data_IF_542364529309
#
_entry.id   IF_542364529309
#
_cell.length_a   1.000
_cell.length_b   1.000
_cell.length_c   1.000
_cell.angle_alpha   90.00
_cell.angle_beta   90.00
_cell.angle_gamma   90.00
#
_symmetry.space_group_name_H-M   'P 1'
#
loop_
_entity.id
_entity.type
_entity.pdbx_description
1 polymer ?
#
# COMPACT_ATOMS: atom_id res chain seq x y z
N UNK A 1 28.93 57.86 8.83
CA UNK A 1 28.41 56.24 7.77
C UNK A 1 28.69 55.06 8.21
N UNK A 2 28.01 54.59 8.85
CA UNK A 2 28.26 52.95 9.55
C UNK A 2 28.10 52.37 7.99
N UNK A 3 28.17 50.74 8.33
CA UNK A 3 28.09 49.79 7.94
C UNK A 3 26.97 49.24 7.62
N UNK A 4 26.12 49.22 6.02
CA UNK A 4 25.31 48.74 6.01
C UNK A 4 24.66 47.42 6.44
N UNK A 5 24.05 46.88 7.15
CA UNK A 5 23.50 45.60 7.36
C UNK A 5 22.92 44.64 6.60
N UNK A 6 23.72 43.74 6.13
CA UNK A 6 23.69 42.63 4.81
C UNK A 6 21.87 42.06 5.57
N UNK A 7 21.52 41.94 4.75
CA UNK A 7 20.17 41.32 4.74
C UNK A 7 20.15 39.96 5.38
N UNK A 8 19.06 39.95 6.96
CA UNK A 8 19.44 38.68 7.41
C UNK A 8 18.88 37.55 6.53
N UNK A 9 19.72 36.17 6.65
CA UNK A 9 19.60 35.19 5.99
C UNK A 9 18.24 34.73 6.63
N UNK A 10 17.04 34.42 5.90
CA UNK A 10 15.90 33.36 6.65
C UNK A 10 16.50 32.25 7.06
N UNK A 11 16.56 32.40 8.07
CA UNK A 11 16.37 30.77 9.15
C UNK A 11 15.55 29.46 8.08
N UNK A 12 16.67 28.28 7.94
CA UNK A 12 15.88 27.34 7.55
C UNK A 12 14.70 26.85 8.24
N UNK A 13 13.26 27.42 7.73
CA UNK A 13 12.19 26.75 8.70
C UNK A 13 12.55 25.42 8.10
N UNK A 14 11.66 25.31 9.61
CA UNK A 14 11.54 23.43 10.23
C UNK A 14 10.67 23.14 9.23
N UNK A 15 10.26 22.00 9.10
CA UNK A 15 9.55 21.03 8.40
C UNK A 15 7.92 21.83 8.28
N UNK A 16 7.38 22.21 7.23
CA UNK A 16 5.99 22.57 7.34
C UNK A 16 5.19 21.51 7.62
N UNK A 17 4.29 22.32 8.60
CA UNK A 17 3.20 21.56 9.73
C UNK A 17 1.90 21.12 8.50
N UNK A 18 1.80 20.54 7.70
CA UNK A 18 0.22 19.88 7.34
C UNK A 18 -0.85 19.63 8.06
N UNK A 19 -1.97 20.38 8.82
CA UNK A 19 -3.13 19.92 9.62
C UNK A 19 -4.03 19.46 8.36
N UNK A 20 -4.45 17.89 8.42
CA UNK A 20 -5.14 17.31 8.15
C UNK A 20 -6.39 17.40 8.59
N UNK A 21 -7.20 18.03 8.49
CA UNK A 21 -8.58 17.92 8.85
C UNK A 21 -9.55 16.69 8.67
N UNK A 22 -10.08 15.52 9.49
CA UNK A 22 -11.10 15.06 8.45
C UNK A 22 -9.97 13.56 9.08
N UNK A 23 -8.65 13.30 9.57
CA UNK A 23 -8.16 12.26 9.37
C UNK A 23 -7.91 11.91 11.03
N UNK A 24 -8.20 10.75 11.54
CA UNK A 24 -7.95 10.30 13.01
C UNK A 24 -6.17 10.53 13.54
N UNK A 25 -5.70 10.65 14.89
CA UNK A 25 -4.55 10.41 14.64
C UNK A 25 -4.06 9.47 14.46
N UNK A 26 -4.31 8.40 14.61
CA UNK A 26 -4.02 7.02 14.33
C UNK A 26 -3.45 6.85 12.46
N UNK A 27 -4.77 7.30 12.11
CA UNK A 27 -4.74 7.51 10.71
C UNK A 27 -3.71 8.56 9.79
N UNK A 28 -3.38 9.34 10.90
CA UNK A 28 -2.43 10.81 10.03
C UNK A 28 -0.77 9.63 10.25
N UNK A 29 -0.71 8.76 11.23
CA UNK A 29 0.76 7.75 11.31
C UNK A 29 0.96 7.37 10.19
N UNK A 30 0.20 6.90 8.90
CA UNK A 30 0.36 5.87 7.84
C UNK A 30 1.08 7.43 6.85
N UNK A 31 0.73 9.08 7.18
CA UNK A 31 1.11 9.33 6.05
C UNK A 31 2.68 9.64 6.30
N UNK A 32 2.89 9.63 7.48
CA UNK A 32 4.02 10.62 7.99
C UNK A 32 5.05 10.25 7.04
N UNK A 33 5.28 8.96 7.50
CA UNK A 33 6.80 8.52 6.53
C UNK A 33 6.84 9.77 5.15
N UNK A 34 5.65 9.54 4.47
CA UNK A 34 5.68 10.02 3.08
C UNK A 34 5.91 11.47 3.13
N UNK A 35 4.99 12.12 4.07
CA UNK A 35 4.84 13.29 4.38
C UNK A 35 6.48 14.26 4.65
N UNK A 36 6.79 13.15 5.35
CA UNK A 36 8.72 13.63 5.99
C UNK A 36 9.27 13.63 4.66
N UNK A 37 9.18 12.77 4.10
CA UNK A 37 10.31 12.69 2.77
C UNK A 37 9.92 14.15 1.61
N UNK A 38 8.50 14.46 1.92
CA UNK A 38 8.08 15.65 0.79
C UNK A 38 8.28 16.75 2.32
N UNK A 39 9.11 16.84 2.95
CA UNK A 39 9.63 17.98 4.24
C UNK A 39 8.33 18.89 4.49
N UNK A 40 7.00 17.73 4.72
CA UNK A 40 5.82 18.28 5.76
C UNK A 40 5.86 17.10 6.80
N UNK A 41 4.91 17.74 7.75
CA UNK A 41 4.46 17.11 8.73
C UNK A 41 2.70 17.05 9.04
N UNK A 42 2.42 15.70 8.91
CA UNK A 42 0.90 15.63 9.56
C UNK A 42 0.36 16.09 11.00
N UNK A 43 0.00 16.36 10.76
CA UNK A 43 -1.41 17.02 12.29
C UNK A 43 -2.46 16.94 12.06
N UNK A 44 -3.00 15.94 13.02
CA UNK A 44 -4.58 15.78 12.88
C UNK A 44 -5.48 17.03 13.33
N UNK A 45 -6.04 17.09 12.77
CA UNK A 45 -7.09 18.48 13.09
C UNK A 45 -8.41 17.79 13.20
N UNK A 46 -9.52 18.28 13.80
CA UNK A 46 -10.61 17.75 13.91
C UNK A 46 -11.01 18.81 12.86
N UNK A 47 -12.13 17.73 12.14
CA UNK A 47 -13.10 18.17 11.38
C UNK A 47 -14.32 19.09 12.37
N UNK A 48 -14.98 20.27 11.61
CA UNK A 48 -15.99 20.86 12.40
C UNK A 48 -17.44 20.21 12.01
N UNK A 49 -18.31 20.48 12.26
CA UNK A 49 -20.03 19.87 11.60
C UNK A 49 -20.13 20.96 10.55
N UNK A 50 -20.56 20.21 9.27
CA UNK A 50 -20.49 21.28 8.31
C UNK A 50 -21.55 22.44 8.30
N UNK A 51 -21.24 23.43 8.13
CA UNK A 51 -22.22 24.87 7.98
C UNK A 51 -22.56 24.79 6.44
N UNK A 52 -23.66 25.49 6.57
CA UNK A 52 -25.03 25.35 5.36
C UNK A 52 -24.15 26.53 4.58
N UNK A 53 -24.75 25.60 3.31
CA UNK A 53 -24.40 25.96 1.60
C UNK A 53 -24.65 27.59 1.55
N UNK A 54 -25.35 28.60 2.59
CA UNK A 54 -26.06 30.00 2.13
C UNK A 54 -24.55 31.17 2.26
N UNK A 55 -23.69 30.76 2.67
CA UNK A 55 -22.70 31.67 2.46
C UNK A 55 -21.72 31.80 1.83
N UNK A 56 -21.26 30.52 0.48
CA UNK A 56 -21.12 30.35 -0.36
C UNK A 56 -21.40 31.40 -1.34
N UNK A 57 -22.64 31.72 -1.77
CA UNK A 57 -22.83 32.33 -3.20
C UNK A 57 -22.39 33.66 -3.11
N UNK A 58 -21.34 34.18 -2.37
CA UNK A 58 -20.59 35.11 -2.94
C UNK A 58 -19.16 34.51 -3.74
N UNK A 59 -18.49 35.75 -4.51
CA UNK A 59 -17.08 35.05 -5.21
C UNK A 59 -16.04 34.96 -3.78
N UNK A 60 -15.17 34.27 -4.09
CA UNK A 60 -13.85 34.06 -3.44
C UNK A 60 -13.34 35.51 -3.23
N UNK A 61 -12.81 36.15 -2.33
CA UNK A 61 -12.16 37.24 -1.96
C UNK A 61 -10.97 37.23 -0.97
N UNK A 62 -9.41 37.67 -1.45
CA UNK A 62 -7.89 37.92 -0.24
C UNK A 62 -8.95 38.18 1.34
N UNK A 63 -8.06 36.73 1.96
CA UNK A 63 -8.59 36.66 3.41
C UNK A 63 -9.28 35.89 3.50
N UNK A 64 -10.53 35.26 2.82
CA UNK A 64 -11.52 34.01 2.99
C UNK A 64 -10.49 32.42 3.20
N UNK A 65 -11.32 31.73 3.79
CA UNK A 65 -10.74 30.27 4.10
C UNK A 65 -10.78 29.35 3.02
N UNK A 66 -10.06 28.89 2.54
CA UNK A 66 -10.16 27.46 2.03
C UNK A 66 -9.78 26.37 2.02
N UNK A 67 -10.12 24.75 1.55
CA UNK A 67 -10.03 24.15 2.03
C UNK A 67 -8.97 23.43 0.40
N UNK A 68 -7.98 22.72 0.86
CA UNK A 68 -6.95 21.71 -0.46
C UNK A 68 -7.33 20.44 -0.34
N UNK A 69 -8.11 20.03 -0.93
CA UNK A 69 -8.49 18.59 -0.29
C UNK A 69 -7.58 17.11 -1.02
N UNK A 70 -6.87 16.49 -0.26
CA UNK A 70 -6.49 14.73 -0.71
C UNK A 70 -7.08 13.89 -1.12
N UNK A 71 -8.24 13.92 0.09
CA UNK A 71 -9.45 12.74 -0.52
C UNK A 71 -10.86 13.79 0.18
N UNK A 72 -11.63 13.55 -0.73
CA UNK A 72 -12.89 14.33 -0.85
C UNK A 72 -14.38 12.79 -1.04
N UNK A 73 -15.18 12.99 -0.21
CA UNK A 73 -16.64 12.14 -0.57
C UNK A 73 -16.98 11.90 1.23
N UNK A 74 -17.12 10.42 1.27
CA UNK A 74 -17.63 9.93 2.80
C UNK A 74 -16.56 10.17 3.36
N UNK A 75 -15.36 10.65 3.19
CA UNK A 75 -14.16 10.84 4.01
C UNK A 75 -13.66 11.90 3.47
N UNK A 76 -13.60 13.05 4.35
CA UNK A 76 -12.52 14.32 3.88
C UNK A 76 -11.27 14.54 4.57
N UNK A 77 -9.97 14.19 4.07
CA UNK A 77 -8.71 15.02 4.50
C UNK A 77 -8.66 16.16 3.85
N UNK A 78 -8.66 17.32 4.38
CA UNK A 78 -7.85 18.30 3.64
C UNK A 78 -6.68 19.50 4.40
N UNK A 79 -6.46 19.90 3.25
CA UNK A 79 -5.03 20.95 4.16
C UNK A 79 -6.14 22.76 3.88
N UNK A 80 -5.85 23.08 4.86
CA UNK A 80 -6.74 24.63 5.38
C UNK A 80 -6.08 25.68 5.08
N UNK A 81 -6.24 26.54 4.41
CA UNK A 81 -5.43 27.80 4.20
C UNK A 81 -6.40 29.10 4.04
N UNK A 82 -5.68 29.90 3.19
CA UNK A 82 -6.39 31.68 3.12
C UNK A 82 -6.17 31.95 2.00
N UNK A 83 -6.71 32.65 1.09
CA UNK A 83 -6.45 33.12 -0.19
C UNK A 83 -5.55 34.45 0.48
N UNK A 84 -4.93 34.56 -0.85
CA UNK A 84 -3.62 36.31 -0.87
C UNK A 84 -4.45 36.73 -1.77
N UNK A 85 -5.00 36.33 -2.59
CA UNK A 85 -5.23 37.16 -4.28
C UNK A 85 -6.30 36.85 -5.45
N UNK A 86 -7.26 37.22 -5.43
CA UNK A 86 -8.30 36.90 -6.62
C UNK A 86 -7.98 37.57 -7.91
N UNK A 87 -7.65 37.16 -9.13
CA UNK A 87 -7.77 38.05 -10.05
C UNK A 87 -8.61 37.20 -11.49
N UNK A 88 -9.39 37.59 -11.91
CA UNK A 88 -10.36 37.03 -13.34
C UNK A 88 -10.90 34.99 -11.91
N UNK A 89 -10.28 34.38 -12.85
CA UNK A 89 -10.79 32.68 -13.01
C UNK A 89 -9.23 32.17 -11.75
N UNK A 90 -8.40 32.75 -11.28
CA UNK A 90 -6.97 32.41 -10.75
C UNK A 90 -7.03 33.43 -9.64
N UNK A 91 -7.09 32.16 -8.36
CA UNK A 91 -6.48 32.65 -6.85
C UNK A 91 -5.14 31.78 -6.24
N UNK A 92 -4.78 33.17 -5.65
CA UNK A 92 -3.20 32.36 -4.88
C UNK A 92 -3.33 32.00 -3.33
N UNK A 93 -3.24 31.51 -3.16
CA UNK A 93 -3.28 30.77 -1.58
C UNK A 93 -2.15 30.78 -0.58
N UNK A 94 -2.68 30.51 0.39
CA UNK A 94 -1.15 30.57 1.77
C UNK A 94 0.04 31.27 1.41
N UNK A 95 0.48 31.87 0.47
CA UNK A 95 1.73 32.37 0.49
C UNK A 95 2.78 31.52 1.29
N UNK A 96 2.67 30.14 0.51
CA UNK A 96 3.92 29.34 1.05
C UNK A 96 3.29 28.22 0.27
N UNK A 97 4.48 27.25 -0.03
CA UNK A 97 4.37 25.88 -0.38
C UNK A 97 3.72 24.84 0.42
N UNK A 98 2.70 23.66 -0.20
CA UNK A 98 1.79 22.91 0.41
C UNK A 98 2.82 21.34 0.66
N UNK A 99 2.99 20.72 -0.44
CA UNK A 99 3.88 20.30 -0.71
C UNK A 99 4.86 20.08 -1.60
N UNK A 100 5.60 21.62 -2.20
CA UNK A 100 6.48 21.79 -2.95
C UNK A 100 5.83 20.79 -3.78
N UNK A 101 5.48 20.15 -4.32
CA UNK A 101 4.86 19.28 -5.47
C UNK A 101 4.80 19.74 -6.77
N UNK A 102 5.10 21.66 -7.43
CA UNK A 102 5.21 21.94 -8.70
C UNK A 102 3.87 21.80 -9.09
N UNK A 103 3.46 21.11 -10.65
CA UNK A 103 2.54 21.23 -11.24
C UNK A 103 1.58 19.75 -10.52
N UNK A 104 -0.06 20.08 -10.24
CA UNK A 104 -0.92 19.44 -9.36
C UNK A 104 -2.15 19.89 -9.89
N UNK A 105 -2.93 18.74 -9.93
CA UNK A 105 -4.37 18.91 -9.77
C UNK A 105 -5.13 18.55 -8.68
N UNK A 106 -5.23 19.63 -7.56
CA UNK A 106 -6.02 19.09 -6.37
C UNK A 106 -7.32 20.07 -6.27
N UNK A 107 -8.49 19.78 -5.37
CA UNK A 107 -9.58 19.91 -5.42
C UNK A 107 -9.91 20.72 -4.37
N UNK A 108 -9.86 22.59 -4.91
CA UNK A 108 -9.96 23.36 -4.00
C UNK A 108 -11.16 23.54 -2.96
N UNK A 109 -12.30 23.88 -2.26
CA UNK A 109 -13.09 24.23 -1.74
C UNK A 109 -12.73 25.52 -0.62
N UNK A 110 -14.15 26.10 -0.86
CA UNK A 110 -14.46 26.90 0.36
C UNK A 110 -14.26 26.30 1.74
N UNK A 111 -14.02 27.00 2.54
CA UNK A 111 -13.62 26.47 4.15
C UNK A 111 -14.70 27.53 4.84
N UNK A 112 -15.07 26.76 5.99
CA UNK A 112 -15.42 27.32 6.90
C UNK A 112 -14.95 27.54 7.95
N UNK A 113 -14.53 28.50 9.42
CA UNK A 113 -13.44 28.75 10.64
C UNK A 113 -14.41 28.63 11.66
N UNK A 114 -14.99 28.34 12.00
CA UNK A 114 -15.80 28.24 13.19
C UNK A 114 -14.44 28.94 14.21
N UNK A 115 -13.47 28.44 14.25
CA UNK A 115 -12.56 28.97 16.08
C UNK A 115 -11.51 28.84 15.16
N UNK A 116 -10.57 29.70 16.21
CA UNK A 116 -9.52 29.56 15.94
C UNK A 116 -8.73 29.21 17.24
N UNK A 117 -8.01 27.93 17.20
CA UNK A 117 -7.48 27.79 18.59
C UNK A 117 -5.77 28.48 18.35
N UNK A 118 -6.09 28.92 19.76
CA UNK A 118 -4.63 29.92 20.25
C UNK A 118 -3.98 28.83 20.62
N UNK A 119 -2.60 28.67 19.98
CA UNK A 119 -1.64 27.69 20.41
C UNK A 119 -0.45 28.62 20.11
N UNK A 120 0.13 28.82 21.45
CA UNK A 120 1.98 29.47 21.51
C UNK A 120 2.84 28.80 20.70
N UNK A 121 2.82 27.37 20.33
CA UNK A 121 3.53 26.80 19.84
C UNK A 121 3.32 26.40 17.89
N UNK A 122 1.73 26.51 18.19
CA UNK A 122 1.35 26.19 16.80
C UNK A 122 -0.17 26.31 16.87
N UNK A 123 -0.72 28.04 16.45
CA UNK A 123 -1.89 28.26 16.83
C UNK A 123 -2.77 27.56 14.71
N UNK A 124 -3.99 27.07 15.35
CA UNK A 124 -4.77 26.52 14.37
C UNK A 124 -6.03 26.34 14.03
N UNK A 125 -6.49 26.90 12.74
CA UNK A 125 -7.78 27.31 12.03
C UNK A 125 -8.93 25.35 12.47
N UNK A 126 -9.78 25.47 13.27
CA UNK A 126 -11.17 24.88 12.88
C UNK A 126 -11.31 24.96 11.90
N UNK A 127 -11.71 23.86 10.83
CA UNK A 127 -12.02 24.20 9.71
C UNK A 127 -12.74 23.38 8.59
N UNK A 128 -14.14 23.57 8.56
CA UNK A 128 -14.71 22.88 7.86
C UNK A 128 -14.95 22.71 6.38
N UNK A 129 -14.72 21.60 5.72
CA UNK A 129 -15.01 21.86 4.15
C UNK A 129 -16.53 22.62 3.76
N UNK A 130 -16.63 22.96 3.13
CA UNK A 130 -18.24 23.56 2.94
C UNK A 130 -18.53 23.38 1.11
N UNK A 131 -19.75 22.47 1.41
CA UNK A 131 -20.32 22.43 -0.25
C UNK A 131 -19.83 20.75 0.02
N UNK A 132 -20.81 19.85 -1.23
CA UNK A 132 -19.91 18.59 -1.66
C UNK A 132 -19.05 18.47 -3.04
N UNK A 133 -19.15 20.06 -3.79
CA UNK A 133 -18.23 20.17 -5.28
C UNK A 133 -17.20 21.20 -4.92
N UNK A 134 -16.03 20.60 -5.15
CA UNK A 134 -15.07 22.04 -5.39
C UNK A 134 -15.36 23.35 -6.01
N UNK A 135 -14.96 24.65 -5.53
CA UNK A 135 -15.03 25.67 -6.01
C UNK A 135 -14.12 25.87 -7.16
N UNK A 136 -13.16 24.92 -7.80
CA UNK A 136 -11.81 24.79 -8.41
C UNK A 136 -10.95 24.04 -8.25
N UNK A 137 -9.92 24.23 -8.71
CA UNK A 137 -8.39 23.37 -8.72
C UNK A 137 -7.68 24.17 -8.83
N UNK A 138 -6.66 23.78 -7.72
CA UNK A 138 -4.93 23.77 -7.51
C UNK A 138 -4.36 23.21 -8.40
N UNK A 139 -3.67 24.25 -10.10
CA UNK A 139 -2.92 23.67 -10.53
C UNK A 139 -1.47 23.74 -10.32
N UNK A 140 -1.19 24.49 -9.69
CA UNK A 140 0.36 24.60 -9.03
C UNK A 140 0.73 24.92 -7.74
N UNK A 141 1.72 23.98 -6.97
CA UNK A 141 2.30 24.27 -5.51
C UNK A 141 3.86 24.21 -5.88
N UNK A 142 4.01 25.83 -5.75
CA UNK A 142 5.18 26.08 -6.00
C UNK A 142 5.30 27.35 -4.56
N UNK A 143 6.88 27.75 -4.50
CA UNK A 143 7.28 28.03 -3.20
C UNK A 143 7.03 29.18 -2.99
N UNK A 144 6.48 30.03 -3.52
CA UNK A 144 5.50 31.58 -3.02
C UNK A 144 4.14 31.00 -2.62
N UNK A 145 3.44 30.16 -2.96
CA UNK A 145 2.16 29.44 -2.09
C UNK A 145 1.78 28.60 -3.98
N UNK A 146 0.11 28.19 -3.84
CA UNK A 146 -0.68 28.24 -4.88
C UNK A 146 -1.52 29.26 -5.08
N UNK A 147 -1.10 28.05 -6.71
CA UNK A 147 -1.96 28.96 -7.41
C UNK A 147 -3.40 27.91 -8.11
N UNK A 148 -4.66 28.29 -8.21
CA UNK A 148 -5.61 28.08 -7.97
C UNK A 148 -6.21 28.09 -9.49
N UNK A 149 -7.40 27.46 -10.18
CA UNK A 149 -8.34 27.37 -11.32
C UNK A 149 -9.64 27.69 -10.79
N UNK A 150 -10.09 28.58 -10.82
CA UNK A 150 -11.71 28.03 -10.24
C UNK A 150 -12.72 28.09 -11.04
N UNK A 151 -13.94 27.52 -10.81
CA UNK A 151 -14.54 26.83 -12.02
C UNK A 151 -14.19 25.47 -11.95
N UNK A 152 -13.18 24.62 -12.12
CA UNK A 152 -12.82 23.66 -12.66
C UNK A 152 -12.77 22.79 -11.49
N UNK A 153 -13.28 21.34 -11.46
CA UNK A 153 -13.18 20.24 -11.12
C UNK A 153 -11.73 19.06 -11.09
N UNK A 154 -10.99 18.82 -10.19
CA UNK A 154 -9.42 18.38 -10.99
C UNK A 154 -10.18 16.68 -11.01
N UNK A 155 -9.26 16.16 -11.55
CA UNK A 155 -9.09 14.77 -11.91
C UNK A 155 -8.48 13.72 -11.35
N UNK A 156 -9.41 13.75 -10.22
CA UNK A 156 -9.38 12.59 -8.54
C UNK A 156 -9.45 11.33 -9.35
N UNK A 157 -8.91 10.42 -8.08
CA UNK A 157 -8.99 8.88 -8.44
C UNK A 157 -9.99 8.64 -7.46
N UNK A 158 -10.86 8.16 -8.07
CA UNK A 158 -12.33 7.20 -7.38
C UNK A 158 -11.77 6.21 -6.43
N UNK A 159 -12.02 5.83 -5.92
CA UNK A 159 -11.83 5.05 -4.38
C UNK A 159 -12.86 4.49 -3.62
N UNK A 160 -13.48 3.00 -3.92
CA UNK A 160 -14.12 2.57 -3.81
C UNK A 160 -14.40 1.20 -2.37
N UNK A 161 -14.12 1.72 -0.98
CA UNK A 161 -13.55 0.92 0.08
C UNK A 161 -15.24 0.15 0.63
N UNK A 162 -15.16 -1.48 0.65
CA UNK A 162 -16.20 -1.98 1.25
C UNK A 162 -15.41 -2.76 2.29
N UNK A 163 -15.84 -2.51 3.36
CA UNK A 163 -15.40 -3.49 4.59
C UNK A 163 -16.86 -4.56 5.06
N UNK A 164 -16.43 -6.21 5.20
CA UNK A 164 -17.26 -6.54 5.52
C UNK A 164 -16.93 -7.42 7.12
N UNK A 165 -17.90 -7.45 8.00
CA UNK A 165 -17.70 -8.47 8.75
C UNK A 165 -18.85 -8.98 9.06
N UNK A 166 -18.63 -10.24 10.26
CA UNK A 166 -19.94 -11.66 10.31
C UNK A 166 -21.11 -10.45 10.82
N UNK A 167 -20.95 -9.49 11.21
CA UNK A 167 -22.40 -8.66 11.86
C UNK A 167 -22.44 -7.36 10.82
N UNK A 168 -21.85 -6.84 10.40
CA UNK A 168 -21.93 -5.26 9.87
C UNK A 168 -20.94 -5.76 8.49
N UNK A 169 -21.30 -4.44 7.85
CA UNK A 169 -20.91 -4.16 6.10
C UNK A 169 -20.87 -2.43 6.33
N UNK A 170 -19.54 -1.87 5.97
CA UNK A 170 -19.31 -0.94 5.71
C UNK A 170 -18.97 -0.26 4.43
N UNK A 171 -19.35 0.64 3.61
CA UNK A 171 -18.93 0.99 1.96
C UNK A 171 -18.85 2.48 2.19
N UNK A 172 -17.12 2.96 1.85
CA UNK A 172 -17.03 4.37 1.55
C UNK A 172 -16.46 4.68 0.24
N UNK A 173 -16.77 5.39 -0.29
CA UNK A 173 -16.38 5.92 -1.49
C UNK A 173 -15.83 7.42 -1.65
N UNK A 174 -14.88 7.52 -1.86
CA UNK A 174 -14.05 8.80 -2.10
C UNK A 174 -13.09 9.15 -3.49
N UNK A 175 -12.67 10.27 -3.27
CA UNK A 175 -11.68 10.59 -4.65
C UNK A 175 -10.49 10.95 -4.33
N UNK A 176 -9.51 10.39 -4.45
CA UNK A 176 -7.96 10.64 -3.87
C UNK A 176 -7.48 11.96 -5.00
N UNK A 177 -6.90 12.71 -4.44
CA UNK A 177 -5.69 13.44 -5.01
C UNK A 177 -4.34 12.82 -6.12
N UNK A 178 -4.37 12.93 -7.42
CA UNK A 178 -3.08 12.34 -8.02
C UNK A 178 -2.22 12.69 -7.99
N UNK A 179 -1.28 12.24 -6.68
CA UNK A 179 0.09 12.65 -6.15
C UNK A 179 0.85 11.34 -6.21
N UNK A 180 1.00 10.58 -7.04
CA UNK A 180 2.18 9.61 -7.27
C UNK A 180 3.01 9.02 -6.19
N UNK A 181 3.69 9.69 -5.23
CA UNK A 181 4.06 9.47 -3.85
C UNK A 181 3.21 9.76 -2.72
N UNK A 182 2.16 10.18 -2.85
CA UNK A 182 1.04 9.94 -1.39
C UNK A 182 0.02 9.60 -2.45
N UNK A 183 -0.69 9.46 -2.95
CA UNK A 183 -1.83 8.21 -3.58
C UNK A 183 -2.28 7.39 -2.82
N UNK A 184 -0.71 5.98 -2.72
CA UNK A 184 -0.71 5.25 -2.09
C UNK A 184 -1.20 5.32 -0.08
N UNK A 185 -0.72 5.86 0.23
CA UNK A 185 -1.26 6.40 1.67
C UNK A 185 -2.04 7.17 1.79
N UNK A 186 -2.72 7.76 0.93
CA UNK A 186 -3.85 8.21 1.04
C UNK A 186 -4.95 7.25 0.93
N UNK A 187 -4.78 6.16 0.08
CA UNK A 187 -5.74 4.86 -0.12
C UNK A 187 -6.20 4.02 1.40
N UNK A 188 -4.21 3.86 1.82
CA UNK A 188 -3.72 3.14 3.29
C UNK A 188 -4.67 3.83 4.49
N UNK A 189 -4.92 5.52 4.46
CA UNK A 189 -5.85 6.06 5.04
C UNK A 189 -7.26 6.03 5.49
N UNK A 190 -7.53 5.62 4.12
CA UNK A 190 -8.60 5.48 3.91
C UNK A 190 -9.64 4.19 4.08
N UNK A 191 -8.34 3.20 3.93
CA UNK A 191 -8.66 1.94 4.18
C UNK A 191 -8.91 1.83 6.20
N UNK A 192 -7.74 1.91 6.87
CA UNK A 192 -7.92 2.05 7.68
C UNK A 192 -9.35 3.22 8.87
N UNK A 193 -9.34 3.91 8.26
CA UNK A 193 -10.37 5.12 9.11
C UNK A 193 -11.79 4.29 8.77
N UNK A 194 -12.05 3.42 7.50
CA UNK A 194 -13.24 2.43 7.10
C UNK A 194 -13.19 1.20 8.04
N UNK A 195 -12.29 1.07 8.24
CA UNK A 195 -12.09 -0.82 9.20
C UNK A 195 -12.11 -0.08 10.98
N UNK A 196 -11.58 0.70 10.98
CA UNK A 196 -11.22 1.42 12.46
C UNK A 196 -13.05 1.89 13.12
N UNK A 197 -13.67 2.37 11.84
CA UNK A 197 -15.16 3.00 11.99
C UNK A 197 -15.90 1.52 12.31
N UNK A 198 -15.57 0.92 11.71
CA UNK A 198 -16.14 -0.46 12.00
C UNK A 198 -16.18 -1.46 12.57
N UNK A 199 -15.35 -1.74 13.17
CA UNK A 199 -14.49 -2.62 14.33
C UNK A 199 -15.07 -1.81 15.80
N UNK A 200 -14.91 -0.53 15.38
CA UNK A 200 -14.78 -0.08 16.86
C UNK A 200 -13.60 -0.19 17.92
N UNK A 201 -12.61 -0.72 17.41
CA UNK A 201 -11.34 -1.65 18.50
C UNK A 201 -10.57 -1.53 17.89
N UNK A 202 -8.85 -1.36 18.27
CA UNK A 202 -7.85 -2.01 17.92
C UNK A 202 -7.62 -3.61 18.80
N UNK A 203 -6.79 -4.12 17.24
CA UNK A 203 -6.47 -5.28 18.03
C UNK A 203 -6.59 -6.56 16.55
N UNK A 204 -5.97 -7.58 16.78
CA UNK A 204 -5.74 -9.05 15.96
C UNK A 204 -6.77 -9.45 14.97
N UNK A 205 -6.52 -9.94 14.18
CA UNK A 205 -7.62 -11.00 13.45
C UNK A 205 -6.65 -11.14 11.53
N UNK A 206 -7.74 -11.51 11.23
CA UNK A 206 -7.64 -12.47 9.68
C UNK A 206 -8.39 -11.43 8.77
N UNK A 207 -7.79 -10.82 7.21
CA UNK A 207 -8.46 -10.07 6.41
C UNK A 207 -8.19 -10.87 5.27
N UNK A 208 -9.01 -11.13 4.35
CA UNK A 208 -9.53 -11.10 3.08
C UNK A 208 -9.42 -9.75 1.88
N UNK A 209 -8.02 -9.12 1.23
CA UNK A 209 -8.18 -8.21 0.21
C UNK A 209 -8.44 -8.74 -0.87
N UNK A 210 -9.64 -7.99 -2.12
CA UNK A 210 -9.60 -7.84 -3.33
C UNK A 210 -9.97 -6.92 -4.08
N UNK A 211 -8.80 -6.52 -4.81
CA UNK A 211 -9.09 -5.37 -5.52
C UNK A 211 -9.62 -5.90 -7.22
N UNK A 212 -10.28 -4.63 -7.24
CA UNK A 212 -10.34 -4.29 -8.61
C UNK A 212 -10.00 -3.04 -9.38
N UNK A 213 -9.00 -2.81 -10.05
CA UNK A 213 -8.16 -1.77 -10.33
C UNK A 213 -8.21 -1.30 -12.45
N UNK A 214 -8.88 -0.43 -12.43
CA UNK A 214 -8.85 -0.22 -13.76
C UNK A 214 -7.85 0.91 -14.55
N UNK A 215 -6.89 0.12 -14.86
CA UNK A 215 -5.79 0.84 -15.73
C UNK A 215 -5.77 1.19 -16.68
N UNK A 216 -7.40 1.23 -17.37
CA UNK A 216 -7.75 1.77 -18.65
C UNK A 216 -6.96 1.38 -19.72
N UNK A 217 -6.55 0.27 -19.52
CA UNK A 217 -6.30 -0.95 -20.79
C UNK A 217 -7.28 -1.92 -21.00
N UNK A 218 -8.68 -1.75 -20.81
CA UNK A 218 -9.94 -2.15 -21.33
C UNK A 218 -10.48 -3.62 -20.46
N UNK A 219 -9.35 -3.84 -19.48
CA UNK A 219 -10.18 -4.94 -18.76
C UNK A 219 -9.03 -4.16 -17.03
N UNK A 220 -10.14 -5.11 -15.89
CA UNK A 220 -9.77 -4.54 -15.01
C UNK A 220 -8.40 -5.19 -14.05
N UNK A 221 -7.21 -5.06 -13.61
CA UNK A 221 -6.57 -5.60 -12.78
C UNK A 221 -6.94 -6.43 -11.91
N UNK A 222 -6.93 -7.43 -10.97
CA UNK A 222 -7.96 -8.21 -10.37
C UNK A 222 -6.60 -9.05 -9.44
N UNK A 223 -6.35 -8.62 -8.22
CA UNK A 223 -5.98 -8.71 -7.39
C UNK A 223 -6.09 -9.71 -5.74
N UNK A 224 -5.75 -10.50 -5.34
CA UNK A 224 -6.10 -11.23 -3.99
C UNK A 224 -5.11 -11.13 -3.16
N UNK A 225 -5.50 -11.09 -1.94
CA UNK A 225 -4.35 -11.26 -0.99
C UNK A 225 -4.88 -11.58 0.36
N UNK A 226 -4.08 -12.19 1.21
CA UNK A 226 -4.89 -12.14 2.94
C UNK A 226 -3.91 -11.77 3.92
N UNK A 227 -4.26 -11.15 4.66
CA UNK A 227 -3.44 -10.31 6.29
C UNK A 227 -3.82 -11.33 7.61
N UNK A 228 -2.88 -11.25 8.26
CA UNK A 228 -3.32 -11.76 9.81
C UNK A 228 -2.36 -10.80 10.49
N UNK A 229 -2.94 -10.17 11.41
CA UNK A 229 -1.73 -9.17 12.30
C UNK A 229 -2.59 -9.92 13.81
N UNK A 230 -1.46 -9.29 14.63
CA UNK A 230 -1.94 -10.39 16.23
C UNK A 230 -2.49 -8.45 17.15
N UNK A 231 -1.88 -7.88 16.81
CA UNK A 231 -1.71 -6.51 17.66
C UNK A 231 -3.15 -5.24 16.60
N UNK A 232 -3.05 -5.10 15.68
CA UNK A 232 -3.65 -4.12 14.66
C UNK A 232 -4.10 -4.73 13.09
N UNK A 233 -5.01 -5.18 13.27
CA UNK A 233 -5.18 -6.15 11.90
C UNK A 233 -5.47 -4.23 10.77
N UNK A 234 -6.69 -3.39 11.28
CA UNK A 234 -6.42 -2.38 10.67
C UNK A 234 -5.42 -1.62 10.26
N UNK A 235 -4.00 -1.44 11.04
CA UNK A 235 -2.79 -0.31 10.09
C UNK A 235 -2.07 -2.26 9.03
N UNK A 236 -2.57 -2.84 9.45
CA UNK A 236 -1.91 -4.14 8.59
C UNK A 236 -2.43 -4.35 7.00
N UNK A 237 -4.04 -4.24 7.20
CA UNK A 237 -4.67 -4.06 6.00
C UNK A 237 -4.63 -2.51 5.23
N UNK A 238 -4.14 -1.61 6.04
CA UNK A 238 -3.97 -0.34 5.57
C UNK A 238 -2.62 -0.48 4.67
N UNK A 239 -2.05 -1.27 5.13
CA UNK A 239 -0.51 -0.63 4.80
C UNK A 239 -0.76 -1.86 3.71
N UNK A 240 -1.22 -2.99 3.52
CA UNK A 240 -1.81 -4.01 2.37
C UNK A 240 -2.13 -3.94 1.12
N UNK A 241 -3.15 -2.56 1.58
CA UNK A 241 -3.98 -1.50 0.55
C UNK A 241 -3.19 -1.00 -0.38
N UNK A 242 -2.66 -0.47 0.35
CA UNK A 242 -1.76 0.34 -0.90
C UNK A 242 -0.74 0.19 -1.49
N UNK A 243 -0.31 -1.48 -1.50
CA UNK A 243 0.82 -1.70 -2.18
C UNK A 243 0.62 -2.06 -3.40
N UNK A 244 -0.29 -2.25 -4.14
CA UNK A 244 -0.40 -2.21 -5.86
C UNK A 244 -0.41 -0.89 -6.17
N UNK A 245 -1.06 0.10 -5.37
CA UNK A 245 -1.41 1.48 -5.93
C UNK A 245 0.43 1.78 -6.06
N UNK A 246 0.83 1.70 -5.30
CA UNK A 246 2.25 2.01 -4.90
C UNK A 246 3.45 1.65 -6.31
N UNK A 247 3.15 0.27 -6.56
CA UNK A 247 3.55 -0.15 -7.08
C UNK A 247 3.06 0.34 -8.71
N UNK A 248 1.90 0.35 -8.83
CA UNK A 248 1.34 1.11 -10.25
C UNK A 248 1.77 2.37 -10.73
N UNK A 249 1.69 2.96 -9.39
CA UNK A 249 1.84 4.40 -9.52
C UNK A 249 3.82 5.02 -9.32
N UNK A 250 4.03 4.32 -9.50
CA UNK A 250 5.98 4.07 -9.36
C UNK A 250 6.35 3.39 -10.22
N UNK A 251 5.70 3.04 -10.98
CA UNK A 251 6.26 2.08 -12.27
C UNK A 251 7.02 2.85 -12.80
N UNK A 252 8.58 2.26 -13.59
CA UNK A 252 9.71 3.41 -14.41
C UNK A 252 8.52 3.17 -16.17
N UNK A 253 7.42 2.39 -16.30
CA UNK A 253 7.34 2.16 -17.56
C UNK A 253 6.40 2.73 -18.54
N UNK A 254 5.58 3.34 -18.00
CA UNK A 254 4.26 4.56 -18.31
C UNK A 254 3.84 5.55 -17.02
N UNK A 255 3.23 6.60 -17.29
CA UNK A 255 2.05 7.33 -16.33
C UNK A 255 0.65 6.14 -16.62
N UNK A 256 0.36 5.73 -15.36
CA UNK A 256 -0.92 4.91 -15.40
C UNK A 256 -2.07 6.04 -15.44
N UNK A 257 -2.90 5.10 -16.72
CA UNK A 257 -4.45 5.88 -16.44
C UNK A 257 -5.13 5.07 -15.55
N UNK A 258 -4.75 5.54 -13.65
CA UNK A 258 -5.65 4.73 -13.45
C UNK A 258 -6.95 5.35 -13.20
N UNK A 259 -8.25 4.44 -13.75
CA UNK A 259 -9.52 5.08 -14.50
C UNK A 259 -10.53 5.08 -12.40
N UNK A 260 -10.07 3.92 -11.99
CA UNK A 260 -11.03 3.65 -10.61
C UNK A 260 -10.27 2.65 -9.86
N UNK A 261 -10.44 2.49 -8.59
CA UNK A 261 -9.60 1.84 -7.96
C UNK A 261 -11.04 1.15 -7.15
N UNK A 262 -11.47 -0.27 -6.91
CA UNK A 262 -12.34 -0.78 -5.82
C UNK A 262 -11.51 -2.12 -4.92
N UNK A 263 -11.80 -1.68 -3.79
CA UNK A 263 -11.60 -2.73 -3.20
C UNK A 263 -12.44 -3.11 -1.88
N UNK A 264 -12.40 -4.71 -1.53
CA UNK A 264 -13.23 -5.55 -0.69
C UNK A 264 -12.79 -6.14 0.21
N UNK A 265 -12.90 -5.73 1.62
CA UNK A 265 -11.82 -6.27 2.88
C UNK A 265 -13.53 -7.60 3.72
N UNK A 266 -12.95 -8.37 3.86
CA UNK A 266 -13.77 -9.68 4.47
C UNK A 266 -12.77 -9.54 5.74
N UNK A 267 -13.63 -8.98 6.92
CA UNK A 267 -12.52 -9.18 8.02
C UNK A 267 -13.46 -10.36 9.21
N UNK A 268 -11.98 -10.99 9.37
CA UNK A 268 -12.11 -12.37 10.71
C UNK A 268 -11.79 -11.87 11.71
N UNK A 269 -12.79 -11.68 13.19
CA UNK A 269 -11.91 -11.74 14.18
C UNK A 269 -11.05 -12.58 14.54
N UNK A 270 -10.70 -13.87 14.24
CA UNK A 270 -10.11 -15.14 14.27
C UNK A 270 -8.83 -15.28 13.56
N UNK A 271 -7.67 -15.50 13.96
CA UNK A 271 -6.61 -15.26 13.53
C UNK A 271 -5.96 -17.12 12.45
N UNK A 272 -7.08 -16.58 10.71
CA UNK A 272 -6.77 -17.57 10.02
C UNK A 272 -5.33 -17.88 9.81
N UNK A 273 -4.20 -18.35 10.43
CA UNK A 273 -2.86 -18.61 9.63
C UNK A 273 -2.81 -19.82 10.34
N UNK A 274 -1.32 -20.48 9.31
CA UNK A 274 -0.65 -21.57 10.08
C UNK A 274 0.65 -21.93 10.07
N UNK A 275 1.11 -22.12 10.55
CA UNK A 275 2.95 -22.11 10.35
C UNK A 275 3.44 -23.50 9.98
N UNK A 276 3.67 -23.56 9.02
CA UNK A 276 4.89 -24.94 8.51
C UNK A 276 6.00 -24.94 9.48
N UNK A 277 5.78 -26.23 10.22
CA UNK A 277 6.64 -26.47 11.27
C UNK A 277 7.39 -27.78 10.89
N UNK A 278 7.10 -28.75 9.77
CA UNK A 278 7.96 -29.50 9.68
C UNK A 278 7.79 -29.93 7.85
N UNK A 279 8.77 -30.79 7.74
CA UNK A 279 8.66 -30.88 6.32
C UNK A 279 9.66 -32.63 5.88
N UNK A 280 8.72 -33.99 5.82
CA UNK A 280 9.55 -34.96 5.92
C UNK A 280 9.08 -35.55 4.49
N UNK A 281 10.04 -36.23 3.71
CA UNK A 281 9.94 -36.59 2.44
C UNK A 281 9.84 -38.25 2.33
N UNK A 282 9.01 -38.71 1.68
CA UNK A 282 8.62 -40.34 1.65
C UNK A 282 9.59 -41.19 1.36
N UNK A 283 10.65 -40.48 0.27
CA UNK A 283 11.80 -41.34 -0.11
C UNK A 283 12.82 -40.23 -0.17
N UNK A 284 13.99 -40.46 0.48
CA UNK A 284 15.33 -39.36 0.71
C UNK A 284 15.83 -39.20 -1.12
N UNK A 285 15.35 -39.81 -1.72
CA UNK A 285 16.04 -40.36 -3.45
C UNK A 285 14.73 -40.06 -4.03
N UNK A 286 15.42 -39.86 -5.41
CA UNK A 286 14.66 -39.65 -6.73
C UNK A 286 15.47 -39.00 -7.98
N UNK A 287 14.90 -39.69 -9.09
CA UNK A 287 15.51 -39.46 -10.15
C UNK A 287 15.23 -38.08 -11.10
N UNK A 288 16.26 -37.70 -11.90
CA UNK A 288 15.64 -36.25 -12.37
C UNK A 288 14.13 -36.48 -13.50
N UNK A 289 12.91 -35.69 -13.68
CA UNK A 289 11.75 -36.25 -14.12
C UNK A 289 11.00 -36.58 -13.02
N UNK A 290 11.28 -37.19 -12.05
CA UNK A 290 10.75 -37.72 -11.03
C UNK A 290 9.87 -36.60 -9.90
N UNK A 291 9.00 -37.95 -9.17
CA UNK A 291 8.22 -37.17 -7.96
C UNK A 291 8.66 -37.35 -7.00
N UNK A 292 8.80 -36.35 -6.12
CA UNK A 292 9.04 -36.28 -4.43
C UNK A 292 7.25 -36.20 -3.64
N UNK A 293 7.22 -36.64 -3.12
CA UNK A 293 6.05 -37.04 -1.95
C UNK A 293 6.38 -36.38 -0.65
N UNK A 294 5.81 -34.87 0.05
CA UNK A 294 6.13 -34.23 1.03
C UNK A 294 5.02 -34.55 1.73
N UNK A 295 5.51 -34.67 3.29
CA UNK A 295 4.23 -34.62 4.23
C UNK A 295 5.28 -33.31 4.74
N UNK A 296 3.63 -32.06 4.90
CA UNK A 296 3.83 -31.38 5.49
C UNK A 296 3.33 -31.12 6.57
N UNK A 297 3.52 -30.83 7.97
CA UNK A 297 3.30 -30.54 8.97
C UNK A 297 2.60 -28.86 9.49
N UNK A 298 1.29 -29.25 9.73
CA UNK A 298 0.74 -27.44 9.67
C UNK A 298 0.37 -27.49 11.10
N UNK A 299 1.14 -26.16 11.57
CA UNK A 299 0.20 -25.46 13.24
C UNK A 299 -0.44 -25.01 13.06
N UNK A 300 -1.76 -24.96 12.58
CA UNK A 300 -2.67 -23.55 13.00
C UNK A 300 -2.77 -23.10 14.01
N UNK A 301 -2.89 -21.49 13.79
CA UNK A 301 -2.86 -20.63 15.51
C UNK A 301 -4.13 -21.53 16.47
N UNK A 302 -3.99 -21.75 17.57
CA UNK A 302 -4.81 -22.85 18.70
C UNK A 302 -5.50 -23.57 17.84
N UNK A 303 -5.24 -24.35 16.71
CA UNK A 303 -5.65 -25.38 16.36
C UNK A 303 -5.08 -26.77 16.69
N UNK A 304 -5.15 -28.09 16.57
CA UNK A 304 -4.64 -29.03 16.37
C UNK A 304 -3.37 -29.39 15.12
N UNK A 305 -2.32 -30.07 15.10
CA UNK A 305 -1.36 -29.90 13.95
C UNK A 305 -2.20 -31.26 13.42
N UNK A 306 -2.01 -30.37 11.54
CA UNK A 306 -2.47 -31.35 10.72
C UNK A 306 -0.78 -31.58 9.70
N UNK A 307 -1.23 -32.75 8.95
CA UNK A 307 -0.35 -33.21 8.09
C UNK A 307 -0.63 -32.69 6.76
N UNK A 308 -0.73 -32.65 5.78
CA UNK A 308 -0.84 -32.55 4.13
C UNK A 308 -0.03 -33.15 3.35
N UNK A 309 -0.11 -33.86 2.41
CA UNK A 309 0.89 -34.76 1.32
C UNK A 309 0.86 -33.79 0.09
N UNK A 310 1.96 -33.24 -0.04
CA UNK A 310 2.52 -32.72 -1.32
C UNK A 310 3.47 -33.47 -2.48
N UNK A 311 2.75 -33.68 -3.75
CA UNK A 311 3.62 -34.16 -4.75
C UNK A 311 4.66 -33.07 -5.33
N UNK A 312 6.05 -33.38 -5.64
CA UNK A 312 6.40 -32.00 -6.09
C UNK A 312 6.97 -32.61 -7.45
N UNK A 313 7.31 -32.17 -8.51
CA UNK A 313 7.90 -32.47 -9.76
C UNK A 313 9.20 -32.27 -9.48
N UNK A 314 10.45 -33.00 -9.42
CA UNK A 314 11.69 -32.62 -9.70
C UNK A 314 11.93 -32.33 -11.22
N UNK A 315 13.03 -30.90 -11.90
CA UNK A 315 13.18 -31.06 -13.46
C UNK A 315 13.93 -31.98 -13.89
N UNK A 316 13.68 -32.28 -14.82
CA UNK A 316 14.81 -33.80 -15.78
C UNK A 316 16.26 -32.84 -16.10
N UNK A 317 16.44 -31.36 -15.63
CA UNK A 317 17.60 -30.92 -16.25
C UNK A 317 18.14 -30.95 -14.39
N UNK A 318 17.78 -31.32 -13.65
CA UNK A 318 18.94 -31.60 -12.03
C UNK A 318 20.21 -32.47 -12.50
N UNK A 319 20.89 -32.15 -12.10
CA UNK A 319 22.59 -33.05 -11.93
C UNK A 319 22.02 -34.23 -10.61
N UNK A 320 22.91 -35.35 -10.75
CA UNK A 320 22.82 -36.35 -9.69
C UNK A 320 23.43 -35.34 -8.77
N UNK A 321 23.72 -35.82 -7.13
CA UNK A 321 23.61 -35.26 -6.34
C UNK A 321 22.64 -34.98 -5.06
N UNK A 322 23.29 -33.91 -4.45
CA UNK A 322 22.23 -33.29 -3.05
C UNK A 322 21.67 -32.26 -3.79
N UNK A 323 20.09 -31.99 -3.79
CA UNK A 323 19.44 -30.97 -3.88
C UNK A 323 18.67 -30.67 -2.70
N UNK A 324 18.66 -29.03 -2.48
CA UNK A 324 17.73 -28.47 -1.36
C UNK A 324 16.61 -27.98 -1.40
N UNK A 325 15.22 -28.71 -1.13
CA UNK A 325 14.14 -27.68 -1.44
C UNK A 325 13.84 -26.87 -0.56
N UNK A 326 13.25 -25.60 -0.98
CA UNK A 326 13.29 -25.36 0.35
C UNK A 326 11.18 -24.92 0.04
N UNK A 327 10.56 -24.92 1.15
CA UNK A 327 9.11 -24.81 1.91
C UNK A 327 9.31 -23.59 2.50
N UNK A 328 8.46 -22.71 1.71
CA UNK A 328 7.83 -21.85 2.69
C UNK A 328 6.68 -20.93 2.01
N UNK A 329 5.76 -20.47 3.32
CA UNK A 329 4.62 -19.44 2.96
C UNK A 329 5.09 -18.55 1.96
N UNK A 330 4.21 -18.30 1.17
CA UNK A 330 4.16 -17.06 0.42
C UNK A 330 4.00 -15.53 1.08
N UNK A 331 3.37 -15.78 1.93
CA UNK A 331 3.98 -14.22 3.21
C UNK A 331 5.70 -14.21 3.68
N UNK A 332 6.05 -15.30 3.66
CA UNK A 332 7.53 -15.08 4.04
C UNK A 332 8.22 -14.74 2.96
N UNK A 333 9.14 -13.74 3.04
CA UNK A 333 10.39 -13.49 2.43
C UNK A 333 11.03 -14.52 2.30
N UNK A 334 11.97 -14.34 1.29
CA UNK A 334 12.97 -15.24 0.59
C UNK A 334 14.47 -14.60 1.83
N UNK A 335 14.59 -15.53 2.33
CA UNK A 335 15.89 -14.86 3.33
C UNK A 335 17.16 -14.41 2.96
N UNK A 336 17.88 -15.12 1.74
CA UNK A 336 18.72 -14.27 0.93
C UNK A 336 18.14 -13.08 0.33
N UNK A 337 17.11 -12.36 0.14
CA UNK A 337 16.41 -11.09 0.09
C UNK A 337 16.89 -10.29 1.11
N UNK A 338 16.83 -10.78 2.06
CA UNK A 338 17.00 -9.84 3.46
C UNK A 338 18.40 -9.69 3.51
N UNK A 339 19.60 -10.32 3.31
CA UNK A 339 20.62 -10.27 3.84
C UNK A 339 21.61 -9.45 2.68
N UNK A 340 21.35 -8.95 1.42
CA UNK A 340 21.83 -8.30 0.29
C UNK A 340 20.79 -6.67 0.00
N UNK A 341 20.19 -6.43 0.46
CA UNK A 341 19.42 -5.42 0.04
C UNK A 341 19.16 -4.07 1.34
N UNK A 342 19.99 -3.22 1.02
CA UNK A 342 19.74 -1.91 1.90
C UNK A 342 17.98 -1.84 2.12
N UNK A 343 17.29 -1.20 3.26
CA UNK A 343 15.86 -1.35 3.06
C UNK A 343 16.11 -0.23 1.88
N UNK A 344 15.07 -0.50 1.09
CA UNK A 344 14.40 0.33 0.08
C UNK A 344 13.97 1.28 0.35
N UNK A 345 14.55 2.77 -0.16
CA UNK A 345 14.79 4.19 0.27
C UNK A 345 12.94 4.31 -0.48
N UNK A 346 12.86 3.75 -1.48
CA UNK A 346 11.57 4.25 -2.21
C UNK A 346 10.56 2.70 -2.19
N UNK A 347 9.34 3.90 -2.05
CA UNK A 347 7.92 2.59 -1.94
C UNK A 347 7.90 1.78 -2.97
N UNK A 348 8.00 2.15 -4.45
CA UNK A 348 8.41 1.23 -5.10
C UNK A 348 9.14 -0.04 -5.09
N UNK A 349 10.52 0.39 -4.76
CA UNK A 349 11.33 -0.78 -4.64
C UNK A 349 10.86 -1.70 -3.47
N UNK A 350 10.20 -1.36 -2.17
CA UNK A 350 9.71 -2.19 -1.10
C UNK A 350 8.90 -2.66 -1.49
N UNK A 351 7.88 -2.26 -2.41
CA UNK A 351 6.15 -3.10 -2.58
C UNK A 351 7.15 -3.95 -4.08
N UNK A 352 7.71 -4.00 -4.80
CA UNK A 352 8.44 -4.69 -5.98
C UNK A 352 9.31 -6.00 -5.49
N UNK A 353 9.79 -5.62 -3.81
CA UNK A 353 10.75 -6.47 -3.50
C UNK A 353 10.56 -7.84 -3.80
N UNK A 354 11.15 -9.10 -4.05
CA UNK A 354 10.90 -10.22 -4.73
C UNK A 354 10.28 -10.19 -5.84
N UNK A 355 9.79 -9.25 -6.67
CA UNK A 355 9.24 -9.46 -7.88
C UNK A 355 10.46 -9.52 -9.34
N UNK A 356 10.53 -10.23 -10.16
CA UNK A 356 11.36 -10.74 -11.07
C UNK A 356 11.98 -8.48 -11.91
N UNK A 357 13.44 -8.60 -11.89
CA UNK A 357 13.48 -7.74 -12.92
C UNK A 357 12.67 -7.15 -14.32
N UNK A 358 11.51 -6.56 -14.49
CA UNK A 358 10.41 -6.11 -15.42
C UNK A 358 11.26 -5.08 -16.60
N UNK A 359 10.79 -5.44 -17.56
CA UNK A 359 11.27 -4.79 -18.69
C UNK A 359 10.09 -3.72 -19.33
N UNK A 360 9.03 -4.25 -19.14
CA UNK A 360 7.67 -3.25 -19.44
C UNK A 360 6.19 -3.50 -18.42
N UNK A 361 5.50 -2.94 -19.02
CA UNK A 361 4.39 -2.81 -18.11
C UNK A 361 3.45 -4.23 -18.46
N UNK A 362 3.40 -4.92 -19.60
CA UNK A 362 2.78 -5.92 -19.39
C UNK A 362 3.42 -6.82 -18.71
N UNK A 363 4.51 -7.11 -18.23
CA UNK A 363 5.20 -8.06 -17.68
C UNK A 363 5.01 -7.22 -16.23
N UNK A 364 4.45 -6.22 -15.80
CA UNK A 364 4.41 -5.84 -14.39
C UNK A 364 3.14 -6.57 -13.79
N UNK A 365 2.14 -6.00 -14.84
CA UNK A 365 0.69 -6.26 -14.89
C UNK A 365 0.39 -7.93 -14.81
N UNK A 366 1.82 -8.67 -15.64
CA UNK A 366 1.49 -10.25 -15.40
C UNK A 366 1.99 -10.82 -14.35
N UNK A 367 2.83 -9.79 -13.50
CA UNK A 367 3.63 -10.09 -12.31
C UNK A 367 2.58 -10.07 -11.26
N UNK A 368 2.12 -9.02 -11.52
CA UNK A 368 0.89 -8.46 -10.46
C UNK A 368 -0.04 -9.50 -9.95
N UNK A 369 -1.07 -9.94 -11.33
CA UNK A 369 -1.82 -11.08 -11.36
C UNK A 369 -0.86 -12.74 -10.83
N UNK A 370 0.30 -12.94 -11.24
CA UNK A 370 0.66 -14.08 -10.87
C UNK A 370 1.09 -14.42 -9.75
N UNK A 371 1.37 -12.75 -8.77
CA UNK A 371 1.52 -12.79 -7.46
C UNK A 371 1.13 -13.82 -6.48
N UNK A 372 1.78 -14.70 -5.47
CA UNK A 372 1.59 -15.63 -4.63
C UNK A 372 0.96 -15.18 -3.59
N UNK A 373 -0.43 -15.81 -3.60
CA UNK A 373 -0.96 -15.53 -2.13
C UNK A 373 -0.86 -15.75 -0.91
N UNK A 374 -1.11 -15.84 0.27
CA UNK A 374 -0.44 -15.31 1.44
C UNK A 374 -1.00 -16.66 1.94
N UNK A 375 -2.19 -17.24 1.19
CA UNK A 375 -2.43 -18.95 1.73
C UNK A 375 -2.05 -19.81 1.00
N UNK A 376 -1.04 -19.54 -0.34
CA UNK A 376 -0.13 -20.86 -0.93
C UNK A 376 1.55 -20.79 0.38
N UNK A 377 1.58 -21.99 0.35
CA UNK A 377 3.00 -22.77 -0.19
C UNK A 377 3.66 -22.52 -1.51
N UNK A 378 5.32 -22.19 -1.18
CA UNK A 378 6.11 -22.19 -2.15
C UNK A 378 7.10 -23.46 -2.08
N UNK A 379 7.05 -24.01 -2.80
CA UNK A 379 8.68 -25.32 -2.84
C UNK A 379 9.29 -24.48 -4.34
N UNK A 380 10.41 -24.59 -3.71
CA UNK A 380 11.86 -23.58 -4.66
C UNK A 380 12.95 -24.32 -4.07
N UNK A 381 13.73 -24.60 -4.96
CA UNK A 381 15.06 -24.59 -5.27
C UNK A 381 15.63 -23.61 -5.35
N UNK A 382 16.92 -23.31 -4.37
CA UNK A 382 17.81 -22.28 -4.44
C UNK A 382 18.29 -22.08 -5.49
N UNK A 383 18.21 -20.71 -6.02
CA UNK A 383 19.33 -19.95 -7.16
C UNK A 383 20.42 -19.49 -7.31
N UNK A 384 21.51 -19.15 -7.93
CA UNK A 384 22.03 -17.90 -7.60
C UNK A 384 21.47 -16.68 -7.24
N UNK A 385 20.79 -16.43 -8.38
CA UNK A 385 19.95 -14.66 -8.31
C UNK A 385 18.51 -14.83 -7.98
N UNK A 386 17.60 -16.30 -8.25
CA UNK A 386 16.63 -16.71 -7.73
C UNK A 386 16.08 -17.71 -7.45
N UNK A 387 15.07 -17.99 -6.37
CA UNK A 387 14.90 -19.69 -6.40
C UNK A 387 13.91 -20.00 -8.08
N UNK A 388 14.39 -21.19 -8.10
CA UNK A 388 13.43 -22.10 -9.41
C UNK A 388 12.27 -22.74 -8.86
N UNK A 389 11.64 -22.18 -8.73
CA UNK A 389 9.53 -22.43 -8.33
C UNK A 389 9.59 -24.04 -8.98
N UNK A 390 9.02 -24.85 -8.07
CA UNK A 390 8.65 -26.20 -8.33
C UNK A 390 7.21 -26.66 -8.20
N UNK A 391 6.56 -25.83 -7.36
CA UNK A 391 4.88 -26.37 -6.94
C UNK A 391 4.38 -25.40 -5.93
N UNK A 392 3.19 -24.95 -6.33
CA UNK A 392 2.91 -24.10 -5.62
C UNK A 392 1.01 -24.27 -5.35
N UNK A 393 0.91 -24.29 -4.21
CA UNK A 393 -0.35 -25.02 -3.45
C UNK A 393 -1.08 -24.32 -2.36
N UNK A 394 -2.51 -23.96 -2.56
CA UNK A 394 -3.14 -23.13 -1.60
C UNK A 394 -3.59 -24.27 -0.51
N UNK A 395 -3.60 -23.68 0.47
CA UNK A 395 -3.48 -24.48 1.99
C UNK A 395 -4.54 -23.83 2.59
N UNK A 396 -5.45 -23.16 1.87
CA UNK A 396 -7.11 -22.29 2.58
C UNK A 396 -6.90 -21.31 3.65
N UNK A 397 -5.69 -21.59 4.24
CA UNK A 397 -5.09 -20.49 5.49
C UNK A 397 -3.68 -19.60 5.42
N UNK A 398 -3.31 -18.34 5.39
CA UNK A 398 -2.34 -17.94 5.18
C UNK A 398 -1.31 -18.45 5.94
N UNK A 399 -0.15 -18.80 5.17
CA UNK A 399 1.17 -20.30 5.59
C UNK A 399 2.04 -19.24 5.94
N UNK A 400 2.31 -19.22 7.28
CA UNK A 400 3.90 -18.67 7.79
C UNK A 400 4.89 -19.72 7.68
N UNK A 401 5.82 -19.54 8.12
CA UNK A 401 7.40 -20.66 8.32
C UNK A 401 8.05 -21.17 7.07
N UNK A 402 9.18 -21.20 7.39
CA UNK A 402 9.99 -21.72 6.29
C UNK A 402 10.80 -22.75 6.24
N UNK A 403 11.12 -24.07 5.57
CA UNK A 403 12.03 -25.17 5.99
C UNK A 403 12.57 -25.74 4.77
N UNK A 404 13.69 -26.29 4.82
CA UNK A 404 14.52 -26.78 4.12
C UNK A 404 15.30 -28.49 4.22
N UNK A 405 14.57 -29.50 3.21
CA UNK A 405 15.14 -30.55 3.06
C UNK A 405 15.91 -31.08 2.22
N UNK A 406 16.83 -32.18 2.01
CA UNK A 406 17.77 -31.97 0.87
C UNK A 406 16.85 -33.35 0.80
N UNK A 407 16.66 -33.72 -0.39
CA UNK A 407 16.65 -34.51 -1.57
C UNK A 407 17.87 -35.29 -2.43
N UNK A 408 18.30 -36.34 -2.67
CA UNK A 408 19.44 -36.84 -3.54
C UNK A 408 18.74 -37.32 -4.97
N UNK A 409 18.91 -36.64 -5.73
CA UNK A 409 19.22 -36.92 -7.03
C UNK A 409 19.89 -38.27 -7.64
N UNK A 410 19.31 -39.19 -7.99
CA UNK A 410 20.45 -40.26 -8.78
C UNK A 410 20.16 -40.30 -9.67
N UNK A 411 21.50 -41.37 -10.14
CA UNK A 411 21.65 -41.37 -11.94
C UNK A 411 20.50 -42.49 -11.52
N UNK A 412 19.85 -42.39 -13.19
CA UNK A 412 18.71 -43.73 -13.50
C UNK A 412 19.94 -44.97 -14.04
N UNK A 413 21.03 -44.64 -14.65
CA UNK A 413 21.74 -45.12 -15.40
C UNK A 413 23.25 -46.04 -14.36
N UNK A 414 22.87 -45.27 -13.38
CA UNK A 414 24.28 -45.94 -12.11
C UNK A 414 23.84 -47.59 -11.58
N UNK A 415 22.46 -47.65 -11.58
CA UNK A 415 21.96 -49.04 -11.17
C UNK A 415 22.24 -50.01 -12.44
N UNK A 416 22.76 -49.97 -13.56
CA UNK A 416 22.92 -50.87 -14.16
C UNK A 416 23.92 -51.84 -14.51
N UNK A 417 24.77 -51.17 -14.16
CA UNK A 417 26.22 -51.77 -13.89
C UNK A 417 26.45 -52.48 -12.80
N UNK A 418 25.65 -52.66 -12.13
CA UNK A 418 26.43 -53.37 -10.80
C UNK A 418 26.44 -55.08 -10.68
N UNK A 419 25.42 -55.95 -12.25
CA UNK A 419 25.21 -57.35 -12.52
C UNK A 419 25.91 -57.43 -13.98
N UNK A 420 26.95 -57.74 -13.76
CA UNK A 420 27.59 -57.88 -14.68
C UNK A 420 29.10 -58.14 -14.42
N UNK A 421 29.71 -59.59 -13.76
CA UNK A 421 31.31 -60.15 -13.66
C UNK A 421 31.05 -61.02 -12.41
N UNK A 422 30.08 -61.89 -12.42
CA UNK A 422 30.91 -63.39 -12.12
C UNK A 422 30.70 -64.16 -12.20
N UNK A 423 31.78 -65.07 -13.76
CA UNK A 423 31.92 -66.21 -14.07
C UNK A 423 33.48 -66.73 -13.97
#
# INVERSE_FOLDING_TARGET
EGPARAPGGVAPRGPESLRLAGASARAATLLAPTLEHLGARAVPAQAGTATTRAELERPLSPGDAVAIALVRGDLVVAAVGTVTDVRDERAWLLGHPLLRAGPVDLALFAADVPAIVADRRLPYKLADVVGPDPIGRVTRDGQAGLIATLGDAPADLPLIVRVDTAGASRTVAVRLARLPGLTPALAALTVQETVDALRDRVGGGSAELAWEIDVGDGRPLRLLDQRVDEADLAAAVARTAAGPLAILLGNPFRDPNLVRVALRIEIREERDHAELVEVALEAPEVAPGGTVQAFLRLQPFRGEARVTTLAIPVPDDVRPGELVLTFRGASVPDPRIEEDDPPAADPYDQATSGLPPLLSWGELIGALEERPQARELLVEIPGETRPRRLARTDLGSLVTGLERVTVRIVDPDASRDGTGGEE
#
